data_IF_049321867346
#
_entry.id   IF_049321867346
#
_cell.length_a   1.000
_cell.length_b   1.000
_cell.length_c   1.000
_cell.angle_alpha   90.00
_cell.angle_beta   90.00
_cell.angle_gamma   90.00
#
_symmetry.space_group_name_H-M   'P 1'
#
loop_
_entity.id
_entity.type
_entity.pdbx_description
1 polymer ?
#
# COMPACT_ATOMS: atom_id res chain seq x y z
N UNK A 1 24.81 -1.57 -35.70
CA UNK A 1 23.01 -2.04 -35.56
C UNK A 1 22.95 -2.61 -33.72
N UNK A 2 22.66 -1.51 -33.06
CA UNK A 2 22.45 -2.29 -31.90
C UNK A 2 20.87 -2.62 -31.94
N UNK A 3 21.23 -3.42 -30.78
CA UNK A 3 19.99 -4.43 -30.46
C UNK A 3 18.77 -3.62 -30.07
N UNK A 4 17.86 -3.87 -30.84
CA UNK A 4 16.16 -3.26 -30.92
C UNK A 4 16.02 -3.76 -29.57
N UNK A 5 15.37 -3.08 -28.38
CA UNK A 5 15.08 -4.27 -27.08
C UNK A 5 13.62 -4.51 -27.52
N UNK A 6 13.77 -5.74 -26.63
CA UNK A 6 12.48 -6.96 -27.32
C UNK A 6 11.85 -5.94 -26.35
N UNK A 7 10.21 -6.14 -26.33
CA UNK A 7 9.33 -5.90 -25.60
C UNK A 7 9.08 -6.76 -24.39
N UNK A 8 8.93 -5.72 -23.33
CA UNK A 8 8.94 -6.85 -22.00
C UNK A 8 7.23 -6.93 -21.89
N UNK A 9 7.02 -7.82 -22.17
CA UNK A 9 5.10 -8.10 -21.88
C UNK A 9 4.87 -8.33 -20.92
N UNK A 10 5.00 -7.19 -19.78
CA UNK A 10 4.32 -7.38 -18.66
C UNK A 10 4.61 -5.62 -18.05
N UNK A 11 3.97 -5.56 -17.05
CA UNK A 11 3.73 -4.54 -16.32
C UNK A 11 5.24 -3.87 -15.64
N UNK A 12 5.66 -2.89 -16.25
CA UNK A 12 6.71 -2.15 -15.65
C UNK A 12 6.67 -1.44 -13.82
N UNK A 13 6.87 -2.01 -12.89
CA UNK A 13 6.33 -1.26 -12.03
C UNK A 13 7.78 -0.39 -11.54
N UNK A 14 7.38 1.01 -11.32
CA UNK A 14 8.65 2.51 -11.28
C UNK A 14 8.37 2.96 -9.73
N UNK A 15 9.60 2.72 -9.24
CA UNK A 15 9.90 3.55 -7.66
C UNK A 15 9.85 4.90 -8.32
N UNK A 16 9.05 6.06 -7.06
CA UNK A 16 9.16 7.67 -7.51
C UNK A 16 10.42 8.39 -8.01
N UNK A 17 11.32 7.71 -7.59
CA UNK A 17 12.49 8.58 -8.37
C UNK A 17 12.85 8.18 -10.20
N UNK A 18 12.47 7.03 -9.92
CA UNK A 18 12.56 6.26 -11.47
C UNK A 18 11.82 7.13 -12.78
N UNK A 19 10.22 7.47 -12.11
CA UNK A 19 9.20 8.12 -13.18
C UNK A 19 9.64 9.25 -13.48
N UNK A 20 10.62 10.36 -13.34
CA UNK A 20 11.01 11.41 -14.26
C UNK A 20 11.32 11.48 -15.50
N UNK A 21 12.47 10.34 -15.48
CA UNK A 21 13.55 9.89 -16.07
C UNK A 21 12.83 8.87 -17.17
N UNK A 22 12.00 7.74 -16.83
CA UNK A 22 10.90 7.38 -17.30
C UNK A 22 10.06 8.30 -18.52
N UNK A 23 8.93 9.17 -18.17
CA UNK A 23 8.04 9.74 -18.68
C UNK A 23 9.16 10.93 -19.66
N UNK A 24 9.96 10.86 -19.36
CA UNK A 24 11.15 11.84 -20.14
C UNK A 24 11.38 11.29 -21.49
N UNK A 25 11.93 9.96 -21.23
CA UNK A 25 12.15 9.48 -22.41
C UNK A 25 10.40 9.07 -23.29
N UNK A 26 9.45 8.61 -22.75
CA UNK A 26 8.16 8.72 -23.57
C UNK A 26 7.52 10.26 -23.55
N UNK A 27 7.35 11.21 -24.01
CA UNK A 27 6.84 12.38 -24.40
C UNK A 27 5.19 12.08 -24.43
N UNK A 28 5.02 11.17 -25.49
CA UNK A 28 3.49 11.03 -25.92
C UNK A 28 3.00 9.89 -25.02
N UNK A 29 3.35 9.88 -23.91
CA UNK A 29 2.70 8.69 -22.94
C UNK A 29 1.29 9.13 -22.59
N UNK A 30 0.39 8.05 -22.62
CA UNK A 30 -0.86 8.03 -22.05
C UNK A 30 -0.80 8.26 -20.49
N UNK A 31 -0.76 9.46 -19.74
CA UNK A 31 -0.87 9.15 -18.24
C UNK A 31 -2.24 8.89 -17.75
N UNK A 32 -2.25 7.91 -16.80
CA UNK A 32 -3.64 7.22 -16.10
C UNK A 32 -3.58 7.97 -14.50
N UNK A 33 -4.76 8.92 -14.02
CA UNK A 33 -4.51 8.69 -12.41
C UNK A 33 -6.11 8.33 -11.98
N UNK A 34 -5.83 6.83 -11.38
CA UNK A 34 -6.92 6.42 -10.78
C UNK A 34 -7.13 6.21 -9.08
N UNK A 35 -7.69 7.67 -9.16
CA UNK A 35 -7.78 8.95 -7.73
C UNK A 35 -9.57 8.78 -8.06
N UNK A 36 -10.35 9.53 -7.17
CA UNK A 36 -11.14 10.39 -7.23
C UNK A 36 -10.65 11.61 -7.47
N UNK A 37 -12.31 12.03 -7.85
CA UNK A 37 -12.25 13.28 -8.66
C UNK A 37 -11.30 14.45 -7.67
N UNK A 38 -11.57 14.63 -6.07
CA UNK A 38 -11.48 15.51 -5.16
C UNK A 38 -9.81 15.64 -5.07
N UNK A 39 -8.81 14.43 -5.09
CA UNK A 39 -7.57 14.18 -4.97
C UNK A 39 -7.03 14.49 -6.31
N UNK A 40 -7.90 14.35 -7.56
CA UNK A 40 -6.90 14.71 -8.87
C UNK A 40 -7.25 16.20 -9.27
N UNK A 41 -8.49 16.74 -8.82
CA UNK A 41 -8.59 18.14 -8.39
C UNK A 41 -7.67 18.61 -7.15
N UNK A 42 -7.17 18.31 -6.52
CA UNK A 42 -6.14 18.97 -5.82
C UNK A 42 -4.64 19.24 -6.27
N UNK A 43 -4.19 18.21 -6.70
CA UNK A 43 -2.94 17.88 -7.19
C UNK A 43 -3.07 17.05 -8.32
N UNK A 44 -2.14 16.73 -9.37
CA UNK A 44 -2.59 15.55 -10.38
C UNK A 44 -1.13 15.86 -11.36
N UNK A 45 -0.86 14.65 -12.00
CA UNK A 45 0.36 15.03 -12.96
C UNK A 45 -0.17 15.88 -14.01
N UNK A 46 0.72 17.10 -14.75
CA UNK A 46 0.05 17.75 -15.70
C UNK A 46 0.13 16.94 -16.89
N UNK A 47 -1.44 17.05 -17.65
CA UNK A 47 -2.05 16.22 -18.57
C UNK A 47 -2.17 15.06 -18.60
N UNK A 48 -2.58 14.80 -17.42
CA UNK A 48 -2.74 13.62 -16.76
C UNK A 48 -4.67 13.39 -16.55
N UNK A 49 -4.94 12.13 -17.57
CA UNK A 49 -6.40 12.08 -17.63
C UNK A 49 -7.18 10.84 -16.69
N UNK A 50 -7.80 11.87 -15.90
CA UNK A 50 -8.81 10.54 -14.78
C UNK A 50 -9.40 9.77 -14.86
N UNK A 51 -9.23 8.86 -14.38
CA UNK A 51 -10.05 7.59 -14.41
C UNK A 51 -11.46 7.43 -13.81
N UNK A 52 -12.21 7.25 -14.60
CA UNK A 52 -13.68 6.73 -13.95
C UNK A 52 -14.29 5.46 -14.56
N UNK A 53 -15.56 5.31 -13.91
CA UNK A 53 -16.35 3.80 -14.71
C UNK A 53 -16.90 3.90 -15.60
N UNK A 54 -16.50 5.44 -16.57
CA UNK A 54 -16.97 5.07 -18.08
C UNK A 54 -16.08 5.37 -19.29
N UNK A 55 -14.47 5.63 -18.30
CA UNK A 55 -14.15 6.05 -19.81
C UNK A 55 -12.56 5.54 -20.13
N UNK A 56 -12.42 4.47 -18.76
CA UNK A 56 -11.35 3.46 -18.78
C UNK A 56 -11.74 2.14 -20.45
N UNK A 57 -12.51 1.56 -20.50
CA UNK A 57 -13.06 0.85 -21.51
C UNK A 57 -12.86 1.75 -22.80
N UNK A 58 -12.96 2.96 -22.87
CA UNK A 58 -12.87 3.42 -24.04
C UNK A 58 -11.71 3.93 -24.35
N UNK A 59 -10.78 4.41 -23.72
CA UNK A 59 -9.42 3.94 -23.61
C UNK A 59 -8.52 2.76 -23.90
N UNK A 60 -9.07 1.43 -23.43
CA UNK A 60 -8.77 0.45 -23.38
C UNK A 60 -9.22 -0.09 -25.04
N UNK A 61 -10.23 0.88 -25.61
CA UNK A 61 -10.53 -0.36 -26.81
C UNK A 61 -9.77 0.67 -28.33
N UNK A 62 -9.60 2.29 -28.09
CA UNK A 62 -9.40 3.06 -28.93
C UNK A 62 -8.09 3.56 -28.91
N UNK A 63 -7.10 3.67 -27.88
CA UNK A 63 -6.05 4.28 -27.91
C UNK A 63 -4.61 3.22 -28.50
N UNK A 64 -3.86 3.54 -29.45
CA UNK A 64 -2.66 2.89 -30.23
C UNK A 64 -1.90 2.04 -28.95
N UNK A 65 -1.78 0.71 -29.63
CA UNK A 65 -1.43 -0.38 -28.48
C UNK A 65 0.26 -0.41 -28.08
N UNK A 66 0.95 0.44 -29.25
CA UNK A 66 2.55 1.08 -29.13
C UNK A 66 2.32 2.41 -28.30
N UNK A 67 1.45 3.05 -27.83
CA UNK A 67 1.15 4.05 -26.83
C UNK A 67 1.67 3.39 -25.58
N UNK A 68 2.67 4.52 -25.17
CA UNK A 68 2.93 4.38 -23.62
C UNK A 68 2.12 4.62 -22.99
N UNK A 69 1.41 3.81 -21.61
CA UNK A 69 0.68 4.11 -20.19
C UNK A 69 1.45 3.77 -19.39
N UNK A 70 0.88 4.90 -18.18
CA UNK A 70 1.60 5.01 -16.99
C UNK A 70 0.78 5.46 -16.25
N UNK A 71 0.19 4.35 -15.51
CA UNK A 71 -0.64 4.55 -14.06
C UNK A 71 0.01 4.75 -12.77
N UNK A 72 -0.93 5.71 -12.34
CA UNK A 72 -0.31 5.80 -10.53
C UNK A 72 -2.36 6.04 -10.17
N UNK A 73 -2.30 5.41 -8.63
CA UNK A 73 -3.22 5.81 -8.15
C UNK A 73 -3.10 6.70 -6.44
N UNK A 74 -3.49 6.12 -5.44
CA UNK A 74 -3.15 6.89 -4.20
C UNK A 74 -1.95 5.71 -3.90
N UNK A 75 -2.05 4.67 -3.52
CA UNK A 75 -1.11 3.81 -2.30
C UNK A 75 -0.71 2.90 -3.81
N UNK A 76 -1.04 2.96 -4.52
CA UNK A 76 -0.22 1.63 -6.08
C UNK A 76 -1.05 0.46 -6.20
N UNK A 77 -1.75 0.38 -5.62
CA UNK A 77 -2.90 -1.36 -5.45
C UNK A 77 -3.70 -0.84 -6.80
N UNK A 78 -4.72 0.19 -7.17
CA UNK A 78 -5.70 0.17 -7.95
C UNK A 78 -4.37 0.60 -9.42
N UNK A 79 -3.71 0.87 -9.74
CA UNK A 79 -2.65 1.70 -10.89
C UNK A 79 -2.24 -0.13 -11.42
N UNK A 80 -2.00 -1.15 -10.51
CA UNK A 80 -1.62 -2.52 -11.01
C UNK A 80 -2.93 -3.09 -11.53
N UNK A 81 -3.63 -2.98 -11.09
CA UNK A 81 -5.26 -3.84 -11.49
C UNK A 81 -5.59 -3.00 -12.76
N UNK A 82 -5.29 -1.52 -13.37
CA UNK A 82 -5.85 -1.14 -14.58
C UNK A 82 -4.23 -1.51 -15.53
N UNK A 83 -3.40 -1.16 -14.77
CA UNK A 83 -2.07 -1.77 -15.57
C UNK A 83 -2.30 -3.04 -16.33
N UNK A 84 -2.82 -4.09 -15.43
CA UNK A 84 -2.63 -5.41 -15.76
C UNK A 84 -3.42 -5.46 -17.10
N UNK A 85 -5.08 -4.62 -17.24
CA UNK A 85 -5.97 -4.74 -18.03
C UNK A 85 -5.23 -4.22 -19.45
N UNK A 86 -4.49 -3.09 -19.25
CA UNK A 86 -3.92 -2.61 -20.52
C UNK A 86 -2.90 -3.70 -21.14
N UNK A 87 -2.26 -4.03 -20.02
CA UNK A 87 -1.32 -5.06 -20.68
C UNK A 87 -2.28 -6.63 -21.39
N UNK A 88 -3.43 -6.82 -21.18
CA UNK A 88 -4.25 -7.79 -21.64
C UNK A 88 -4.63 -7.66 -22.79
N UNK A 89 -5.19 -6.44 -22.67
CA UNK A 89 -5.51 -5.54 -24.34
C UNK A 89 -4.66 -5.54 -24.80
N UNK A 90 -3.41 -6.09 -24.82
CA UNK A 90 -1.70 -5.63 -25.95
C UNK A 90 -1.26 -4.46 -26.10
N UNK A 91 -1.53 -3.80 -24.77
CA UNK A 91 -0.75 -2.51 -24.48
C UNK A 91 1.08 -3.45 -24.42
N UNK A 92 1.83 -2.78 -24.92
CA UNK A 92 3.44 -3.45 -25.06
C UNK A 92 4.18 -2.75 -23.77
N UNK A 93 4.11 -1.25 -23.55
CA UNK A 93 4.79 -0.59 -22.86
C UNK A 93 3.79 0.33 -21.96
N UNK A 94 3.46 -0.95 -20.79
CA UNK A 94 2.69 -0.12 -19.68
C UNK A 94 3.43 -0.24 -18.63
N UNK A 95 3.68 0.83 -17.43
CA UNK A 95 4.20 1.33 -16.43
C UNK A 95 3.19 1.89 -15.34
N UNK A 96 3.26 1.25 -14.00
CA UNK A 96 2.69 2.13 -12.97
C UNK A 96 3.73 2.82 -11.96
N UNK A 97 2.97 3.72 -10.88
CA UNK A 97 3.65 3.86 -9.87
C UNK A 97 3.55 3.12 -8.87
N UNK A 98 4.90 2.77 -8.10
CA UNK A 98 5.03 1.77 -7.01
C UNK A 98 4.39 2.66 -5.52
N UNK A 99 3.70 2.66 -5.25
CA UNK A 99 3.39 3.51 -3.81
C UNK A 99 2.43 4.60 -3.71
N UNK A 100 1.81 4.74 -5.51
CA UNK A 100 1.03 5.42 -5.68
C UNK A 100 1.63 6.92 -5.56
N UNK A 101 0.78 8.15 -5.52
CA UNK A 101 0.71 9.69 -5.44
C UNK A 101 1.34 9.60 -4.16
N UNK A 102 1.38 9.10 -3.39
CA UNK A 102 1.34 9.68 -1.86
C UNK A 102 3.28 9.15 -1.62
N UNK A 103 3.56 8.14 -2.26
CA UNK A 103 5.12 8.11 -2.53
C UNK A 103 5.58 8.98 -3.19
N UNK A 104 4.91 9.65 -4.19
CA UNK A 104 5.82 10.61 -5.18
C UNK A 104 5.83 11.76 -4.49
N UNK A 105 4.52 12.22 -3.80
CA UNK A 105 4.79 13.82 -2.89
C UNK A 105 5.93 13.41 -1.85
N UNK A 106 6.02 12.23 -1.02
CA UNK A 106 6.96 11.79 -0.13
C UNK A 106 8.41 12.09 -0.60
N UNK A 107 8.65 11.17 -2.16
CA UNK A 107 9.90 11.49 -2.50
C UNK A 107 10.18 13.03 -2.77
N UNK A 108 9.27 13.89 -3.47
CA UNK A 108 9.92 15.54 -3.96
C UNK A 108 9.76 16.28 -2.96
N UNK A 109 9.68 16.01 -1.83
CA UNK A 109 9.00 16.51 -0.09
C UNK A 109 10.97 16.53 0.27
N UNK A 110 11.62 17.86 0.67
CA UNK A 110 12.88 17.36 1.13
C UNK A 110 13.16 17.33 2.51
N UNK A 111 13.50 15.67 2.68
CA UNK A 111 13.39 14.71 4.06
C UNK A 111 13.55 15.84 5.36
N UNK A 112 12.94 16.40 6.26
CA UNK A 112 13.43 16.91 7.51
C UNK A 112 14.89 16.30 7.62
N UNK A 113 15.41 16.55 8.29
CA UNK A 113 16.61 16.67 8.82
C UNK A 113 16.77 15.44 9.32
N UNK A 114 16.76 13.89 9.36
CA UNK A 114 16.83 12.73 9.95
C UNK A 114 16.79 12.99 11.91
N UNK A 115 15.88 12.86 12.13
CA UNK A 115 15.93 12.88 13.96
C UNK A 115 16.86 11.86 14.10
N UNK A 116 17.77 11.94 15.14
CA UNK A 116 19.08 10.86 15.16
C UNK A 116 18.12 9.81 16.32
N UNK A 117 18.15 8.63 15.82
CA UNK A 117 18.10 7.41 16.46
C UNK A 117 18.48 7.56 17.82
N UNK A 118 17.30 7.53 19.19
CA UNK A 118 18.15 7.54 20.53
C UNK A 118 18.74 5.88 20.95
N UNK A 119 19.81 5.83 21.63
CA UNK A 119 21.10 4.71 22.00
C UNK A 119 20.39 3.66 21.82
N UNK A 120 19.08 3.92 23.00
CA UNK A 120 18.28 2.63 23.10
C UNK A 120 17.43 2.52 22.38
N UNK A 121 17.21 2.58 21.18
CA UNK A 121 16.49 2.19 19.91
C UNK A 121 17.26 1.45 18.79
N UNK A 122 18.75 2.66 18.62
CA UNK A 122 19.77 2.17 18.03
C UNK A 122 20.24 0.41 18.09
N UNK A 123 20.38 0.37 19.73
CA UNK A 123 20.68 -0.79 20.30
C UNK A 123 19.57 -2.38 19.77
N UNK A 124 18.23 -1.48 19.90
CA UNK A 124 17.47 -2.52 19.71
C UNK A 124 17.54 -2.98 18.35
N UNK A 125 17.62 -1.71 17.36
CA UNK A 125 17.52 -2.23 15.74
C UNK A 125 18.56 -3.05 15.74
N UNK A 126 19.74 -3.08 16.28
CA UNK A 126 20.87 -3.51 16.00
C UNK A 126 20.56 -5.29 16.66
N UNK A 127 20.19 -5.11 17.73
CA UNK A 127 20.28 -6.67 18.22
C UNK A 127 18.91 -7.10 17.48
N UNK A 128 18.11 -6.42 16.28
CA UNK A 128 17.24 -6.80 16.04
C UNK A 128 17.60 -7.61 14.56
N UNK A 129 18.76 -6.83 14.41
CA UNK A 129 19.48 -6.85 13.17
C UNK A 129 18.86 -6.47 11.82
N UNK A 130 18.45 -4.91 12.08
CA UNK A 130 18.12 -3.88 11.41
C UNK A 130 19.62 -2.97 11.33
N UNK A 131 19.06 -1.77 10.39
CA UNK A 131 20.07 -0.69 10.62
C UNK A 131 19.83 0.23 11.72
N UNK A 132 20.91 -0.04 12.72
CA UNK A 132 20.83 1.20 14.08
C UNK A 132 20.76 2.74 13.48
N UNK A 133 21.13 3.24 12.43
CA UNK A 133 21.05 4.60 11.87
C UNK A 133 19.66 5.18 11.00
N UNK A 134 19.09 3.87 10.55
CA UNK A 134 18.21 4.23 9.85
C UNK A 134 16.54 3.42 10.31
N UNK A 135 16.03 4.16 10.90
CA UNK A 135 14.67 3.27 11.49
C UNK A 135 13.40 2.73 11.17
N UNK A 136 13.41 3.94 9.63
CA UNK A 136 13.17 2.85 8.28
C UNK A 136 12.84 1.94 7.39
N UNK A 137 14.46 1.50 7.76
CA UNK A 137 14.95 0.45 6.71
C UNK A 137 14.32 -1.01 6.66
N UNK A 138 13.83 -1.14 5.69
CA UNK A 138 13.31 -2.95 5.52
C UNK A 138 14.94 -3.52 6.34
N UNK A 139 14.41 -4.90 7.03
CA UNK A 139 14.92 -5.92 7.02
C UNK A 139 14.96 -7.12 6.45
N UNK A 140 14.89 -8.42 6.51
CA UNK A 140 14.62 -9.27 6.63
C UNK A 140 12.98 -9.44 6.24
N UNK A 141 12.45 -10.51 4.88
CA UNK A 141 11.36 -10.45 4.59
C UNK A 141 10.75 -9.24 4.35
N UNK A 142 11.59 -8.03 3.53
CA UNK A 142 11.13 -6.86 3.95
C UNK A 142 10.05 -5.86 4.80
N UNK A 143 10.79 -6.80 6.46
CA UNK A 143 10.14 -5.96 7.61
C UNK A 143 10.70 -4.56 7.62
N UNK A 144 9.52 -3.60 7.99
CA UNK A 144 10.40 -2.51 8.68
C UNK A 144 10.52 -2.92 10.07
N UNK A 145 11.12 -2.04 11.48
CA UNK A 145 10.93 -1.73 12.76
C UNK A 145 10.57 -1.80 12.87
N UNK A 146 9.07 -0.87 12.18
CA UNK A 146 7.75 -0.85 13.05
C UNK A 146 6.69 -2.20 12.86
N UNK A 147 7.22 -2.86 11.97
CA UNK A 147 6.35 -4.46 11.24
C UNK A 147 6.88 -5.13 12.59
N UNK A 148 8.32 -5.16 12.79
CA UNK A 148 8.71 -6.69 13.60
C UNK A 148 8.39 -6.22 15.42
N UNK A 149 8.42 -4.63 15.44
CA UNK A 149 7.98 -4.29 16.65
C UNK A 149 6.45 -4.83 17.29
N UNK A 150 5.46 -4.26 16.40
CA UNK A 150 3.89 -4.54 16.05
C UNK A 150 3.54 -5.66 15.88
N UNK A 151 4.44 -7.04 15.35
CA UNK A 151 4.49 -8.36 15.66
C UNK A 151 4.68 -8.87 16.93
N UNK A 152 5.55 -8.54 18.01
CA UNK A 152 6.07 -8.67 18.63
C UNK A 152 5.46 -8.33 19.89
N UNK A 153 4.26 -7.16 19.46
CA UNK A 153 3.67 -6.29 20.85
C UNK A 153 4.36 -5.62 21.71
N UNK A 154 5.65 -4.74 21.02
CA UNK A 154 6.75 -4.02 21.62
C UNK A 154 6.15 -2.28 21.67
N UNK A 155 4.96 -2.42 22.63
CA UNK A 155 4.05 -1.26 22.37
C UNK A 155 5.26 0.19 22.59
N UNK A 156 6.01 0.28 23.32
CA UNK A 156 7.43 1.31 23.51
C UNK A 156 7.95 1.32 22.14
N UNK A 157 8.49 0.61 21.44
CA UNK A 157 9.22 0.47 20.02
C UNK A 157 8.17 1.08 19.07
N UNK A 158 7.13 0.74 19.26
CA UNK A 158 6.54 0.92 18.31
C UNK A 158 6.17 2.61 18.39
N UNK A 159 6.10 3.11 19.68
CA UNK A 159 5.62 5.02 19.79
C UNK A 159 7.08 5.67 19.75
N UNK A 160 7.91 4.84 20.00
CA UNK A 160 9.55 5.48 19.77
C UNK A 160 9.91 5.75 18.14
N UNK A 161 9.50 4.37 17.41
CA UNK A 161 9.69 4.59 16.23
C UNK A 161 8.64 5.78 15.36
N UNK A 162 7.74 5.41 15.83
CA UNK A 162 6.16 6.50 15.13
C UNK A 162 6.40 7.98 15.60
N UNK A 163 7.07 8.51 16.73
CA UNK A 163 7.81 9.37 16.76
C UNK A 163 9.00 10.04 16.51
N UNK A 164 9.94 9.33 15.88
CA UNK A 164 11.06 9.42 14.42
C UNK A 164 10.33 9.74 12.97
N UNK A 165 8.56 9.41 13.13
CA UNK A 165 8.41 9.58 11.64
C UNK A 165 8.20 8.75 10.52
N UNK A 166 8.56 7.63 10.82
CA UNK A 166 8.63 6.77 10.30
C UNK A 166 7.38 6.08 9.01
N UNK A 167 7.83 6.23 8.15
CA UNK A 167 6.28 5.45 7.10
C UNK A 167 5.46 4.67 7.39
N UNK A 168 3.69 5.49 7.48
CA UNK A 168 2.92 4.69 8.40
C UNK A 168 2.55 3.72 6.77
N UNK A 169 2.91 4.04 5.79
CA UNK A 169 2.34 3.18 4.60
C UNK A 169 2.91 1.86 4.44
N UNK A 170 4.74 1.90 4.83
CA UNK A 170 5.66 0.85 4.54
C UNK A 170 4.76 -0.32 4.73
N UNK A 171 5.39 -1.50 3.51
CA UNK A 171 4.35 -2.80 3.42
C UNK A 171 5.50 -3.74 3.42
N UNK A 172 5.58 -5.10 3.47
CA UNK A 172 6.70 -5.96 3.64
C UNK A 172 6.33 -6.54 2.52
N UNK A 173 7.29 -7.37 2.14
CA UNK A 173 7.26 -8.53 0.84
C UNK A 173 6.13 -9.55 0.66
N UNK A 174 5.24 -9.68 1.80
CA UNK A 174 3.67 -10.21 1.09
C UNK A 174 2.50 -8.76 1.65
N UNK A 175 3.26 -7.55 0.93
CA UNK A 175 2.07 -6.50 0.80
C UNK A 175 1.55 -5.87 2.37
N UNK A 176 2.23 -6.65 3.37
CA UNK A 176 1.57 -6.47 4.89
C UNK A 176 1.63 -5.16 5.90
N UNK A 177 1.43 -4.58 5.87
CA UNK A 177 1.64 -3.07 6.95
C UNK A 177 1.99 -3.48 8.34
N UNK A 178 2.65 -2.42 9.10
CA UNK A 178 2.66 -2.44 10.63
C UNK A 178 1.34 -3.36 11.37
N UNK A 179 -0.14 -2.09 11.18
CA UNK A 179 -1.13 -2.98 11.36
C UNK A 179 -1.62 -4.17 11.15
N UNK A 180 -1.11 -4.47 10.53
CA UNK A 180 -1.68 -6.42 9.92
C UNK A 180 -0.77 -6.84 11.04
N UNK A 181 0.55 -6.43 11.35
CA UNK A 181 1.80 -7.78 12.20
C UNK A 181 0.87 -7.04 13.57
N UNK A 182 0.46 -6.10 14.04
CA UNK A 182 -0.05 -6.22 15.50
C UNK A 182 -0.94 -6.96 15.38
N UNK A 183 -2.54 -6.99 14.30
CA UNK A 183 -3.50 -8.32 14.42
C UNK A 183 -3.41 -9.51 14.42
N UNK A 184 -2.10 -9.66 13.73
CA UNK A 184 -1.53 -10.85 14.02
C UNK A 184 -0.76 -10.91 15.43
N UNK A 185 -0.59 -10.20 16.19
CA UNK A 185 -0.41 -10.35 17.88
C UNK A 185 -1.17 -10.23 18.27
N UNK A 186 -2.21 -9.56 17.95
CA UNK A 186 -3.83 -9.97 18.42
C UNK A 186 -4.32 -8.78 19.77
N UNK A 187 -3.40 -7.71 20.08
CA UNK A 187 -3.70 -7.04 21.34
C UNK A 187 -4.36 -5.41 21.13
N UNK A 188 -5.61 -5.31 21.08
CA UNK A 188 -6.79 -4.39 21.00
C UNK A 188 -5.63 -2.82 21.43
N UNK A 189 -4.71 -2.75 22.26
CA UNK A 189 -4.46 -1.26 22.84
C UNK A 189 -3.38 -1.36 21.84
N UNK A 190 -2.84 -2.16 20.85
CA UNK A 190 -1.63 -1.62 20.20
C UNK A 190 -2.29 -1.14 18.88
N UNK A 191 -3.60 -2.25 18.70
CA UNK A 191 -4.56 -2.07 17.24
C UNK A 191 -4.77 -0.51 17.72
N UNK A 192 -5.37 -0.25 18.55
CA UNK A 192 -5.67 1.52 18.66
C UNK A 192 -4.24 2.33 18.54
N UNK A 193 -3.58 2.24 19.28
CA UNK A 193 -2.61 3.00 19.28
C UNK A 193 -2.02 3.74 17.83
N UNK A 194 -1.90 2.38 17.00
CA UNK A 194 -1.25 2.46 15.38
C UNK A 194 -2.14 3.76 14.50
N UNK A 195 -3.97 2.81 14.73
CA UNK A 195 -4.68 3.75 13.79
C UNK A 195 -4.85 4.93 14.19
N UNK A 196 -4.89 4.96 15.53
CA UNK A 196 -4.81 6.39 16.26
C UNK A 196 -3.65 6.94 15.94
N UNK A 197 -2.59 7.03 15.33
CA UNK A 197 -1.39 7.46 15.12
C UNK A 197 -1.09 7.19 13.05
N UNK A 198 -2.55 7.06 12.62
CA UNK A 198 -2.74 7.22 10.83
C UNK A 198 -2.15 5.94 10.40
N UNK A 199 -2.09 4.75 10.87
CA UNK A 199 -1.89 3.67 10.30
C UNK A 199 -2.79 3.34 9.38
N UNK A 200 -2.81 2.84 7.99
CA UNK A 200 -4.19 2.55 7.30
C UNK A 200 -4.92 1.69 7.59
N UNK A 201 -6.19 1.92 8.33
CA UNK A 201 -7.03 0.75 8.70
C UNK A 201 -7.29 -0.43 7.61
N UNK A 202 -7.64 0.13 6.49
CA UNK A 202 -8.18 -0.68 5.17
C UNK A 202 -7.17 -0.76 4.16
N UNK A 203 -5.85 -1.08 4.53
CA UNK A 203 -5.14 -1.40 4.01
C UNK A 203 -4.92 -2.91 3.56
N UNK A 204 -4.74 -3.44 1.99
CA UNK A 204 -4.96 -4.45 1.61
C UNK A 204 -3.68 -5.17 1.06
N UNK A 205 -3.45 -6.37 1.68
CA UNK A 205 -2.08 -6.66 1.28
C UNK A 205 -1.86 -7.55 -0.06
N UNK A 206 -0.90 -8.34 -0.64
CA UNK A 206 -0.56 -8.48 -1.81
C UNK A 206 -2.06 -9.89 -2.38
N UNK A 207 -2.69 -10.12 -1.58
CA UNK A 207 -3.62 -11.42 -1.49
C UNK A 207 -4.66 -10.05 -1.52
N UNK A 208 -5.14 -8.89 -1.59
CA UNK A 208 -6.56 -8.45 -1.34
C UNK A 208 -7.12 -8.51 0.20
N UNK A 209 -6.11 -8.70 1.19
CA UNK A 209 -6.59 -9.09 2.55
C UNK A 209 -6.35 -7.68 3.75
N UNK A 210 -7.59 -7.52 4.20
CA UNK A 210 -7.17 -6.61 4.85
C UNK A 210 -7.13 -7.15 6.29
N UNK A 211 -6.80 -6.18 7.42
CA UNK A 211 -6.81 -6.52 8.75
C UNK A 211 -7.94 -7.36 9.05
N UNK A 212 -9.01 -6.79 9.39
CA UNK A 212 -10.26 -7.39 9.42
C UNK A 212 -11.02 -8.50 8.97
N UNK A 213 -10.19 -8.74 7.52
CA UNK A 213 -10.45 -10.01 6.69
C UNK A 213 -9.56 -11.40 7.52
N UNK A 214 -8.11 -10.97 8.34
CA UNK A 214 -7.71 -11.84 8.66
C UNK A 214 -8.12 -12.05 9.83
N UNK A 215 -8.34 -11.11 10.76
CA UNK A 215 -8.86 -11.04 12.06
C UNK A 215 -10.27 -11.98 11.59
N UNK A 216 -11.08 -12.08 10.89
CA UNK A 216 -12.28 -12.85 10.85
C UNK A 216 -11.65 -14.47 10.38
N UNK A 217 -11.01 -14.40 9.91
CA UNK A 217 -10.84 -15.96 9.40
C UNK A 217 -9.64 -16.49 10.52
N UNK A 218 -9.15 -16.04 10.79
CA UNK A 218 -8.18 -16.30 12.15
C UNK A 218 -9.63 -16.32 13.79
N UNK A 219 -10.35 -16.60 13.51
CA UNK A 219 -11.55 -16.22 15.02
C UNK A 219 -11.00 -15.68 15.97
N UNK A 220 -10.98 -14.26 15.66
CA UNK A 220 -10.03 -13.31 16.58
C UNK A 220 -11.03 -11.99 16.89
N UNK A 221 -12.29 -12.85 17.88
CA UNK A 221 -13.33 -11.49 18.08
C UNK A 221 -12.90 -10.03 18.36
N UNK A 222 -12.19 -10.18 19.39
CA UNK A 222 -11.49 -9.19 20.39
C UNK A 222 -11.15 -8.06 19.35
N UNK A 223 -10.26 -8.79 17.79
CA UNK A 223 -9.86 -8.24 16.81
C UNK A 223 -10.67 -7.40 15.92
N UNK A 224 -11.48 -8.40 15.79
CA UNK A 224 -12.61 -7.58 14.90
C UNK A 224 -13.36 -6.95 15.51
N UNK A 225 -14.05 -6.82 17.16
CA UNK A 225 -14.69 -5.71 17.28
C UNK A 225 -13.72 -4.35 17.55
N UNK A 226 -12.84 -4.95 18.22
CA UNK A 226 -11.81 -3.19 18.01
C UNK A 226 -11.55 -2.82 16.79
N UNK A 227 -11.28 -3.52 15.20
CA UNK A 227 -11.01 -3.08 14.39
C UNK A 227 -12.38 -2.40 13.47
N UNK A 228 -13.54 -2.80 13.87
CA UNK A 228 -14.86 -2.43 13.42
C UNK A 228 -15.33 -1.31 14.32
N UNK A 229 -15.00 -1.34 15.58
CA UNK A 229 -14.82 -0.09 15.98
C UNK A 229 -13.94 1.40 16.37
N UNK A 230 -13.04 1.24 15.56
CA UNK A 230 -12.04 1.89 14.62
C UNK A 230 -12.42 2.71 13.26
N UNK A 231 -13.63 1.77 12.96
CA UNK A 231 -13.98 2.22 11.66
C UNK A 231 -13.35 1.49 10.50
N UNK A 232 -13.16 0.19 10.46
CA UNK A 232 -12.53 -0.55 9.67
C UNK A 232 -13.30 -0.84 8.78
N UNK A 233 -13.50 -0.70 7.19
CA UNK A 233 -14.73 -1.00 6.32
C UNK A 233 -14.93 -2.78 6.43
N UNK A 234 -16.03 -3.21 6.34
CA UNK A 234 -16.66 -4.81 6.67
C UNK A 234 -16.60 -5.32 4.82
N UNK A 235 -16.97 -4.45 3.83
CA UNK A 235 -17.28 -4.74 2.59
C UNK A 235 -16.29 -4.25 2.07
N UNK A 236 -14.95 -4.42 2.28
CA UNK A 236 -13.95 -4.58 1.26
C UNK A 236 -13.91 -5.89 1.12
N UNK A 237 -13.12 -6.46 -0.42
CA UNK A 237 -13.57 -7.78 -0.79
C UNK A 237 -11.90 -8.03 -1.49
N UNK A 238 -11.65 -9.45 -0.90
CA UNK A 238 -10.21 -9.83 -1.33
C UNK A 238 -9.90 -9.85 -3.05
N UNK A 239 -8.86 -10.62 -3.38
CA UNK A 239 -9.04 -11.17 -5.36
C UNK A 239 -9.97 -12.10 -5.75
N UNK A 240 -10.63 -13.20 -4.46
CA UNK A 240 -11.41 -13.57 -4.49
C UNK A 240 -13.03 -13.54 -4.09
N UNK A 241 -13.22 -12.09 -4.36
CA UNK A 241 -14.46 -11.34 -3.66
C UNK A 241 -15.01 -11.74 -2.65
N UNK A 242 -14.26 -12.79 -1.42
CA UNK A 242 -14.53 -12.47 -0.25
C UNK A 242 -14.39 -11.54 0.96
N UNK A 243 -15.69 -11.19 0.84
CA UNK A 243 -15.30 -9.76 2.19
C UNK A 243 -15.12 -11.11 3.91
N UNK A 244 -14.46 -9.81 4.33
CA UNK A 244 -14.47 -10.43 6.24
C UNK A 244 -15.57 -11.17 6.44
N UNK A 245 -16.72 -10.85 6.57
CA UNK A 245 -18.34 -11.94 6.66
C UNK A 245 -18.03 -13.15 5.93
N UNK A 246 -17.43 -13.09 4.91
CA UNK A 246 -17.28 -14.72 4.27
C UNK A 246 -16.05 -15.43 4.80
N UNK A 247 -15.69 -14.76 5.62
CA UNK A 247 -14.30 -15.55 6.02
C UNK A 247 -14.51 -15.96 7.54
N UNK A 248 -15.79 -15.37 7.96
CA UNK A 248 -15.60 -15.84 9.34
C UNK A 248 -15.53 -17.22 9.97
N UNK A 249 -14.79 -17.31 10.68
CA UNK A 249 -14.07 -18.67 11.20
C UNK A 249 -14.55 -18.74 12.62
N UNK A 250 -15.54 -18.01 13.26
CA UNK A 250 -16.48 -18.35 14.61
C UNK A 250 -17.10 -17.21 14.47
N UNK A 251 -18.52 -18.03 15.52
CA UNK A 251 -19.44 -17.74 15.27
C UNK A 251 -20.04 -16.16 16.05
N UNK A 252 -18.97 -15.75 17.15
CA UNK A 252 -18.90 -14.01 17.40
C UNK A 252 -18.06 -13.71 16.34
N UNK A 253 -17.22 -13.69 15.61
CA UNK A 253 -16.88 -12.95 14.36
C UNK A 253 -18.19 -12.69 13.59
N UNK A 254 -18.60 -14.22 13.24
CA UNK A 254 -20.01 -13.57 12.25
C UNK A 254 -20.81 -12.80 12.85
N UNK A 255 -20.82 -12.54 14.38
CA UNK A 255 -22.15 -11.93 14.54
C UNK A 255 -21.36 -10.52 15.19
N UNK A 256 -20.75 -10.08 15.43
CA UNK A 256 -19.99 -8.40 15.17
C UNK A 256 -20.14 -7.96 13.46
N UNK A 257 -19.97 -9.28 12.78
CA UNK A 257 -19.75 -8.51 11.31
C UNK A 257 -20.88 -8.51 10.55
N UNK A 258 -21.85 -9.19 11.15
CA UNK A 258 -23.56 -9.07 10.95
C UNK A 258 -23.71 -7.81 11.15
N UNK A 259 -23.53 -7.17 12.44
CA UNK A 259 -24.53 -6.17 13.12
C UNK A 259 -24.07 -4.41 12.76
N UNK A 260 -25.14 -4.12 12.26
CA UNK A 260 -24.79 -2.82 11.94
C UNK A 260 -23.99 -2.05 12.78
N UNK A 261 -23.37 -1.62 11.78
CA UNK A 261 -22.46 -0.27 12.48
C UNK A 261 -23.48 1.36 12.44
#
# INVERSE_FOLDING_TARGET
>A
MSPSPTPSSGLIRLAPDEVQAHLAQRPAALVLDARDEQAHARSHWPGSVRLDGRNHERLLMREARDRPVFLYCHHGNASQTYGGMFVDFGFTDVADLVGGWTAWEQARTPAAPARPVPDALARWLEAEGFDATAPERPGRHGNTPLMHAAWRGQHHRVDELLDLGVSLEAVNGDGNNALWLACVHGEPGLIRALVGRGVPIDHQNAAGASCLMYAASAGKPQVVETLLALGANPRLTSQDDWTALDMAASIECLQLLRSPA
#
